data_IF_037282687269
#
_entry.id   IF_037282687269
#
_cell.length_a   1.000
_cell.length_b   1.000
_cell.length_c   1.000
_cell.angle_alpha   90.00
_cell.angle_beta   90.00
_cell.angle_gamma   90.00
#
_symmetry.space_group_name_H-M   'P 1'
#
loop_
_entity.id
_entity.type
_entity.pdbx_description
1 polymer ?
#
# COMPACT_ATOMS: atom_id res chain seq x y z
N UNK A 1 5.73 -1.27 6.65
CA UNK A 1 5.39 -0.02 6.47
C UNK A 1 4.22 0.54 7.34
N UNK A 2 4.20 1.91 7.15
CA UNK A 2 2.56 2.59 7.98
C UNK A 2 1.45 1.77 7.51
N UNK A 3 0.20 2.09 8.06
CA UNK A 3 -1.12 1.68 7.49
C UNK A 3 -2.00 2.44 8.31
N UNK A 4 -2.60 3.25 7.38
CA UNK A 4 -4.24 4.22 7.78
C UNK A 4 -5.62 3.61 7.05
N UNK A 5 -6.18 3.17 8.18
CA UNK A 5 -8.05 2.92 8.16
C UNK A 5 -8.12 4.19 7.34
N UNK A 6 -9.24 4.47 6.03
CA UNK A 6 -9.86 5.20 6.31
C UNK A 6 -11.12 4.99 5.49
N UNK A 7 -12.19 5.75 6.54
CA UNK A 7 -13.86 5.02 6.84
C UNK A 7 -14.30 6.52 6.02
N UNK A 8 -15.70 6.68 6.00
CA UNK A 8 -16.60 7.82 5.62
C UNK A 8 -17.09 7.97 3.78
N UNK A 9 -17.99 8.38 3.59
CA UNK A 9 -18.78 8.64 2.84
C UNK A 9 -17.95 9.67 1.63
N UNK A 10 -17.01 10.31 2.48
CA UNK A 10 -16.36 11.48 1.66
C UNK A 10 -14.95 11.01 1.53
N UNK A 11 -14.50 9.32 1.85
CA UNK A 11 -13.49 8.81 2.02
C UNK A 11 -12.45 8.98 0.57
N UNK A 12 -13.09 8.52 -0.71
CA UNK A 12 -12.90 8.49 -1.65
C UNK A 12 -12.58 9.89 -2.27
N UNK A 13 -13.22 10.70 -2.32
CA UNK A 13 -12.92 12.66 -2.51
C UNK A 13 -11.76 12.79 -1.64
N UNK A 14 -11.28 12.29 -0.60
CA UNK A 14 -10.22 12.94 0.09
C UNK A 14 -8.85 12.08 -0.37
N UNK A 15 -8.95 10.96 -1.24
CA UNK A 15 -7.77 10.58 -1.39
C UNK A 15 -7.57 10.74 -2.72
N UNK A 16 -8.43 11.63 -3.50
CA UNK A 16 -8.49 12.26 -4.60
C UNK A 16 -7.83 13.68 -4.17
N UNK A 17 -8.53 14.36 -3.00
CA UNK A 17 -7.25 15.90 -3.17
C UNK A 17 -6.22 15.25 -2.63
N UNK A 18 -6.11 13.99 -1.93
CA UNK A 18 -4.51 14.12 -1.32
C UNK A 18 -3.15 13.61 -2.22
N UNK A 19 -3.92 12.79 -3.09
CA UNK A 19 -3.21 12.51 -3.88
C UNK A 19 -3.13 12.73 -5.63
N UNK A 20 -2.33 12.78 -6.57
CA UNK A 20 -1.80 12.93 -7.59
C UNK A 20 -2.91 12.54 -8.34
N UNK A 21 -3.38 11.10 -8.54
CA UNK A 21 -4.04 10.72 -9.08
C UNK A 21 -5.48 10.39 -8.88
N UNK A 22 -6.66 9.37 -9.58
CA UNK A 22 -7.83 9.48 -8.73
C UNK A 22 -7.96 8.15 -7.82
N UNK A 23 -8.27 8.31 -6.94
CA UNK A 23 -9.52 6.78 -6.03
C UNK A 23 -10.58 6.56 -6.20
N UNK A 24 -11.58 7.46 -6.48
CA UNK A 24 -12.99 7.98 -6.40
C UNK A 24 -13.45 6.96 -7.87
N UNK A 25 -12.82 6.55 -8.37
CA UNK A 25 -13.12 5.64 -9.65
C UNK A 25 -12.70 3.91 -10.00
N UNK A 26 -11.65 4.00 -8.21
CA UNK A 26 -11.01 2.76 -7.80
C UNK A 26 -12.23 1.67 -7.35
N UNK A 27 -12.35 0.74 -8.29
CA UNK A 27 -13.08 -0.82 -7.49
C UNK A 27 -13.08 -1.00 -6.32
N UNK A 28 -14.11 -1.61 -5.68
CA UNK A 28 -13.92 -2.60 -4.55
C UNK A 28 -13.02 -3.66 -4.64
N UNK A 29 -12.46 -3.69 -3.72
CA UNK A 29 -11.26 -5.17 -3.67
C UNK A 29 -9.92 -5.08 -4.91
N UNK A 30 -9.65 -3.11 -5.21
CA UNK A 30 -8.90 -3.36 -6.11
C UNK A 30 -7.57 -2.80 -5.08
N UNK A 31 -6.55 -2.15 -5.54
CA UNK A 31 -5.22 -1.67 -4.98
C UNK A 31 -5.07 -0.64 -6.34
N UNK A 32 -4.27 0.53 -5.95
CA UNK A 32 -3.80 1.45 -6.74
C UNK A 32 -2.24 2.04 -6.43
N UNK A 33 -1.72 2.26 -6.45
CA UNK A 33 -0.85 3.25 -6.18
C UNK A 33 -0.59 4.19 -6.44
N UNK A 34 0.01 5.52 -5.44
CA UNK A 34 -0.32 6.55 -5.78
C UNK A 34 0.77 7.49 -5.31
N UNK A 35 0.71 8.77 -5.48
CA UNK A 35 1.78 9.37 -5.61
C UNK A 35 1.11 10.81 -4.65
N UNK A 36 1.83 11.18 -3.55
CA UNK A 36 1.33 12.43 -2.70
C UNK A 36 2.18 13.42 -3.11
N UNK A 37 1.88 14.75 -2.98
CA UNK A 37 2.98 15.68 -3.08
C UNK A 37 2.40 16.46 -1.46
N UNK A 38 3.17 17.21 -0.93
CA UNK A 38 3.54 18.43 -0.76
C UNK A 38 2.62 19.46 -0.99
N UNK A 39 2.27 20.88 -0.49
CA UNK A 39 1.54 22.18 -0.80
C UNK A 39 2.68 22.88 -1.64
N UNK A 40 4.02 22.53 -1.91
CA UNK A 40 5.23 23.47 -2.57
C UNK A 40 5.60 22.34 -3.72
N UNK A 41 4.33 21.16 -4.09
CA UNK A 41 5.03 20.39 -5.39
C UNK A 41 5.59 19.20 -5.05
N UNK A 42 6.61 19.24 -3.84
CA UNK A 42 7.62 17.94 -3.76
C UNK A 42 6.67 17.08 -3.32
N UNK A 43 7.31 15.76 -3.54
CA UNK A 43 6.46 14.70 -3.70
C UNK A 43 7.02 14.60 -1.57
N UNK A 44 5.87 14.03 -1.09
CA UNK A 44 5.75 13.88 0.38
C UNK A 44 6.05 12.29 0.77
N UNK A 45 5.29 11.51 0.28
CA UNK A 45 5.12 9.87 0.09
C UNK A 45 4.69 9.37 -1.24
N UNK A 46 4.49 8.28 -1.27
CA UNK A 46 4.28 7.09 -2.03
C UNK A 46 3.68 5.85 -1.45
N UNK A 47 2.98 5.05 -1.94
CA UNK A 47 2.32 4.03 -1.70
C UNK A 47 1.14 3.03 -1.85
N UNK A 48 0.23 2.50 -2.08
CA UNK A 48 -0.40 1.51 -2.44
C UNK A 48 -1.98 1.94 -1.74
N UNK A 49 -2.89 2.41 -2.00
CA UNK A 49 -4.20 2.31 -1.26
C UNK A 49 -5.34 1.30 -1.84
N UNK A 50 -5.63 0.30 -1.12
CA UNK A 50 -6.85 -0.60 -1.16
C UNK A 50 -8.18 -0.35 -0.94
N UNK A 51 -9.28 -0.26 -2.11
CA UNK A 51 -10.46 0.03 -1.45
C UNK A 51 -11.11 -1.44 -0.93
N UNK A 52 -11.08 -1.39 0.42
CA UNK A 52 -12.09 -3.01 1.02
C UNK A 52 -13.37 -2.79 0.71
N UNK A 53 -14.01 -1.47 0.72
CA UNK A 53 -15.10 -1.21 0.75
C UNK A 53 -15.66 -0.77 -0.01
N UNK A 54 -16.64 -0.13 -0.03
CA UNK A 54 -17.22 1.14 -0.84
C UNK A 54 -16.97 2.51 -0.06
N UNK A 55 -17.08 2.58 1.15
CA UNK A 55 -16.20 3.54 1.60
C UNK A 55 -15.38 3.49 2.73
N UNK A 56 -14.29 2.59 2.56
CA UNK A 56 -13.57 1.48 3.19
C UNK A 56 -11.94 1.50 2.36
N UNK A 57 -11.24 2.34 2.69
CA UNK A 57 -9.81 2.59 2.44
C UNK A 57 -9.44 1.78 2.84
N UNK A 58 -7.90 1.32 2.71
CA UNK A 58 -6.47 1.04 3.32
C UNK A 58 -5.50 1.36 2.75
N UNK A 59 -4.66 2.54 3.08
CA UNK A 59 -3.86 3.09 2.70
C UNK A 59 -2.39 2.77 3.44
N UNK A 60 -1.11 2.75 2.59
CA UNK A 60 -0.15 2.06 3.23
C UNK A 60 0.85 3.19 3.01
N UNK A 61 1.66 3.58 3.40
CA UNK A 61 3.22 4.68 3.74
C UNK A 61 4.27 3.87 3.37
N UNK A 62 5.53 4.58 3.67
CA UNK A 62 6.66 4.35 3.35
C UNK A 62 6.45 4.03 5.21
N UNK A 63 7.32 3.35 5.85
CA UNK A 63 7.41 3.23 7.29
C UNK A 63 8.18 4.55 8.06
N UNK A 64 9.00 5.34 7.51
CA UNK A 64 9.94 6.66 7.80
C UNK A 64 8.74 7.59 7.59
N UNK A 65 7.85 7.95 6.47
CA UNK A 65 6.58 8.82 6.46
C UNK A 65 5.78 8.42 7.25
N UNK A 66 5.46 7.35 7.97
CA UNK A 66 3.90 6.84 8.55
C UNK A 66 3.52 8.16 9.62
N UNK A 67 3.92 8.41 10.10
CA UNK A 67 3.55 9.70 11.23
C UNK A 67 3.68 10.83 10.44
N UNK A 68 4.65 11.21 9.40
CA UNK A 68 4.71 12.69 9.04
C UNK A 68 2.86 12.04 7.36
N UNK A 69 3.01 11.43 6.87
CA UNK A 69 0.99 11.36 6.23
C UNK A 69 0.23 11.69 7.20
N UNK A 70 0.40 10.76 8.68
CA UNK A 70 -0.73 11.02 9.28
C UNK A 70 -0.94 12.60 9.51
N UNK A 71 -0.32 13.08 10.32
CA UNK A 71 -0.14 14.73 10.50
C UNK A 71 -0.83 15.09 9.22
N UNK A 72 -0.01 14.74 7.79
CA UNK A 72 -0.35 15.91 6.66
C UNK A 72 -2.31 15.17 6.12
N UNK A 73 -2.63 14.16 6.85
CA UNK A 73 -3.94 13.78 6.34
C UNK A 73 -4.87 15.13 7.37
N UNK A 74 -4.22 14.74 8.83
CA UNK A 74 -5.26 15.72 9.86
C UNK A 74 -5.24 16.66 9.58
N UNK A 75 -3.73 17.66 8.99
CA UNK A 75 -3.83 19.04 8.82
C UNK A 75 -5.19 19.31 7.57
N UNK A 76 -4.84 18.84 6.42
CA UNK A 76 -5.80 18.90 5.29
C UNK A 76 -7.13 19.05 5.89
N UNK A 77 -7.67 17.84 6.40
CA UNK A 77 -8.92 17.54 7.03
C UNK A 77 -9.52 18.72 8.06
N UNK A 78 -8.39 19.22 9.07
CA UNK A 78 -8.96 20.00 9.52
C UNK A 78 -9.34 21.52 8.99
N UNK A 79 -8.27 21.50 7.87
CA UNK A 79 -8.50 23.01 7.17
C UNK A 79 -8.96 23.08 5.97
N UNK A 80 -9.22 21.99 5.49
CA UNK A 80 -10.03 22.03 3.94
C UNK A 80 -11.01 21.17 4.27
N UNK A 81 -11.30 20.77 4.70
CA UNK A 81 -12.58 19.70 4.87
C UNK A 81 -13.17 18.69 6.10
N UNK A 82 -13.15 20.13 6.96
CA UNK A 82 -13.12 19.55 8.33
C UNK A 82 -15.14 18.94 8.64
N UNK A 83 -15.71 19.47 7.60
CA UNK A 83 -17.13 18.83 7.76
C UNK A 83 -17.59 17.72 6.78
N UNK A 84 -16.36 16.98 6.18
CA UNK A 84 -16.89 16.00 5.34
C UNK A 84 -16.89 14.63 6.49
N UNK A 85 -17.87 13.71 5.97
CA UNK A 85 -17.49 12.53 6.87
C UNK A 85 -16.91 11.59 6.18
N UNK A 86 -15.60 11.99 7.32
CA UNK A 86 -14.15 11.43 7.21
C UNK A 86 -13.48 11.12 8.54
N UNK A 87 -12.99 9.70 8.75
CA UNK A 87 -12.44 9.01 9.87
C UNK A 87 -11.50 8.19 9.00
N UNK A 88 -9.95 8.48 9.69
CA UNK A 88 -8.79 7.71 9.54
C UNK A 88 -8.09 7.67 10.51
N UNK A 89 -7.43 6.49 10.71
CA UNK A 89 -7.12 5.94 11.94
C UNK A 89 -5.51 4.84 11.59
N UNK A 90 -4.22 5.36 12.18
CA UNK A 90 -3.11 4.11 12.38
C UNK A 90 -3.60 3.26 12.58
N UNK A 91 -3.49 2.14 11.94
CA UNK A 91 -3.50 0.94 12.25
C UNK A 91 -2.29 -0.41 12.09
N UNK A 92 -1.30 0.74 12.38
CA UNK A 92 0.54 0.09 11.67
C UNK A 92 0.74 -1.01 12.41
N UNK A 93 0.39 -1.11 13.61
CA UNK A 93 0.71 -2.08 14.96
C UNK A 93 -0.47 -2.98 15.30
N UNK A 94 -1.61 -3.09 14.63
CA UNK A 94 -2.94 -3.77 14.53
C UNK A 94 -2.91 -5.27 13.32
N UNK A 95 -2.01 -5.04 12.64
CA UNK A 95 -1.46 -5.85 11.02
C UNK A 95 -0.30 -6.37 10.96
N UNK A 96 0.17 -7.25 11.07
CA UNK A 96 1.63 -8.15 10.60
C UNK A 96 1.32 -8.03 9.77
N UNK A 97 1.96 -7.76 8.42
CA UNK A 97 2.13 -8.01 6.46
C UNK A 97 3.30 -8.43 6.32
N UNK A 98 3.58 -9.53 5.39
CA UNK A 98 4.95 -10.59 5.03
C UNK A 98 4.61 -10.06 3.20
N UNK A 99 5.59 -9.98 2.88
CA UNK A 99 5.71 -10.81 1.35
C UNK A 99 6.13 -11.42 1.14
N UNK A 100 5.75 -12.03 0.05
CA UNK A 100 5.80 -13.88 -0.59
C UNK A 100 5.95 -13.31 -1.84
N UNK A 101 7.31 -13.25 -2.22
CA UNK A 101 7.24 -12.96 -3.74
C UNK A 101 7.86 -14.09 -4.68
N UNK A 102 7.90 -14.16 -5.79
CA UNK A 102 8.71 -14.94 -6.79
C UNK A 102 7.86 -15.91 -7.50
N UNK A 103 8.44 -16.89 -8.19
CA UNK A 103 7.94 -17.54 -9.27
C UNK A 103 6.88 -18.76 -8.47
N UNK A 104 7.18 -19.20 -7.36
CA UNK A 104 6.11 -20.29 -6.49
C UNK A 104 5.64 -18.94 -5.32
N UNK A 105 5.67 -17.95 -5.15
CA UNK A 105 4.33 -17.21 -4.31
C UNK A 105 3.05 -17.29 -4.33
N UNK A 106 2.40 -17.95 -5.67
CA UNK A 106 0.77 -18.52 -5.47
C UNK A 106 1.10 -19.74 -5.05
N UNK A 107 1.80 -20.73 -5.28
CA UNK A 107 2.07 -22.14 -4.53
C UNK A 107 2.29 -22.65 -3.14
N UNK A 108 2.91 -21.06 -2.67
CA UNK A 108 3.24 -21.05 -1.22
C UNK A 108 2.03 -20.33 -0.44
N UNK A 109 0.77 -19.46 -0.90
CA UNK A 109 -0.41 -19.42 -0.41
C UNK A 109 -1.01 -20.24 -0.48
N UNK A 110 -0.78 -20.68 -1.59
CA UNK A 110 -2.13 -22.09 -1.68
C UNK A 110 -1.74 -23.05 -0.24
N UNK A 111 -0.71 -23.32 -0.11
CA UNK A 111 -0.25 -24.23 1.08
C UNK A 111 -0.81 -23.49 2.54
N UNK A 112 -0.87 -22.28 2.44
CA UNK A 112 -0.58 -21.77 3.75
C UNK A 112 -2.35 -21.48 4.49
N UNK A 113 -3.00 -20.63 3.13
CA UNK A 113 -4.91 -20.69 3.02
C UNK A 113 -5.50 -21.40 3.17
N UNK A 114 -6.04 -21.19 3.83
CA UNK A 114 -7.76 -22.96 4.07
C UNK A 114 -8.40 -22.45 2.78
N UNK A 115 -8.39 -22.02 2.12
CA UNK A 115 -8.65 -22.24 0.61
C UNK A 115 -7.49 -21.77 -0.33
N UNK A 116 -7.82 -22.40 -1.35
CA UNK A 116 -6.95 -22.20 -2.41
C UNK A 116 -7.41 -21.07 -2.92
N UNK A 117 -6.73 -20.14 -3.63
CA UNK A 117 -6.65 -18.79 -4.35
C UNK A 117 -7.15 -19.02 -6.02
N UNK A 118 -9.01 -18.13 -6.41
CA UNK A 118 -9.29 -18.15 -6.81
C UNK A 118 -8.53 -17.51 -7.87
N UNK A 119 -9.50 -16.83 -8.62
CA UNK A 119 -9.07 -16.08 -9.79
C UNK A 119 -8.68 -14.62 -8.89
N UNK A 120 -7.28 -14.07 -8.71
CA UNK A 120 -6.99 -13.00 -8.24
C UNK A 120 -5.79 -11.97 -8.86
N UNK A 121 -6.49 -11.57 -9.66
CA UNK A 121 -5.39 -10.78 -10.88
C UNK A 121 -5.00 -9.74 -9.84
N UNK A 122 -3.77 -9.04 -10.71
CA UNK A 122 -2.97 -8.19 -10.42
C UNK A 122 -3.35 -7.19 -9.77
N UNK A 123 -2.50 -5.97 -8.75
CA UNK A 123 -3.86 -5.35 -8.00
C UNK A 123 -5.02 -5.69 -7.19
N UNK A 124 -5.26 -6.44 -6.95
CA UNK A 124 -6.90 -6.96 -6.59
C UNK A 124 -6.41 -7.00 -4.95
N UNK A 125 -6.87 -7.06 -3.90
CA UNK A 125 -7.19 -7.09 -2.37
C UNK A 125 -8.42 -7.99 -2.19
N UNK A 126 -8.40 -8.59 -0.77
CA UNK A 126 -9.44 -9.12 -0.45
C UNK A 126 -9.38 -10.01 1.07
N UNK A 127 -10.52 -10.28 1.28
CA UNK A 127 -10.58 -10.90 2.40
C UNK A 127 -10.07 -12.63 2.20
N UNK A 128 -9.10 -13.08 3.03
CA UNK A 128 -8.69 -14.68 2.90
C UNK A 128 -8.59 -15.03 4.91
N UNK A 129 -8.86 -16.41 4.52
CA UNK A 129 -8.31 -17.03 6.18
C UNK A 129 -7.23 -18.01 5.90
N UNK A 130 -6.64 -18.05 7.29
CA UNK A 130 -5.45 -18.59 7.60
C UNK A 130 -5.30 -19.50 8.93
N UNK A 131 -5.38 -21.12 8.85
CA UNK A 131 -6.11 -21.34 10.33
C UNK A 131 -7.21 -21.02 10.85
N UNK A 132 -8.04 -20.84 10.17
CA UNK A 132 -9.39 -20.05 10.93
C UNK A 132 -9.58 -18.56 11.28
N UNK A 133 -7.89 -17.93 10.93
CA UNK A 133 -8.10 -16.66 11.31
C UNK A 133 -8.08 -16.23 10.06
N UNK A 134 -9.17 -14.86 10.23
CA UNK A 134 -9.39 -13.70 9.22
C UNK A 134 -7.92 -13.06 8.71
N UNK A 135 -7.68 -12.92 7.49
CA UNK A 135 -6.38 -12.38 6.92
C UNK A 135 -7.13 -11.26 5.81
N UNK A 136 -5.95 -10.83 5.45
CA UNK A 136 -6.25 -9.80 4.00
C UNK A 136 -4.59 -10.03 3.14
N UNK A 137 -5.39 -10.37 2.13
CA UNK A 137 -4.47 -10.61 0.74
C UNK A 137 -4.49 -9.44 0.22
N UNK A 138 -3.04 -8.77 -0.73
CA UNK A 138 -3.20 -8.03 -1.85
C UNK A 138 -2.19 -8.69 -3.04
N UNK A 139 -2.26 -8.64 -4.01
CA UNK A 139 -1.43 -8.90 -4.92
C UNK A 139 -0.70 -7.66 -5.38
N UNK A 140 0.32 -7.39 -4.81
CA UNK A 140 1.06 -6.47 -4.98
C UNK A 140 2.38 -6.82 -4.79
N UNK A 141 3.56 -6.13 -5.58
CA UNK A 141 4.60 -6.73 -5.37
C UNK A 141 5.78 -5.30 -5.08
N UNK A 142 6.54 -5.53 -4.55
CA UNK A 142 7.88 -4.50 -4.86
C UNK A 142 9.04 -5.07 -4.72
N UNK A 143 9.42 -6.37 -5.05
CA UNK A 143 10.49 -7.05 -5.97
C UNK A 143 10.28 -6.84 -7.53
N UNK A 144 9.26 -6.61 -8.06
CA UNK A 144 9.23 -7.11 -9.11
C UNK A 144 8.73 -8.13 -9.62
N UNK A 145 8.98 -9.30 -8.82
CA UNK A 145 8.38 -10.63 -9.21
C UNK A 145 6.73 -11.00 -9.22
N UNK A 146 6.61 -11.58 -9.22
CA UNK A 146 5.43 -11.97 -8.95
C UNK A 146 5.34 -12.11 -7.29
N UNK A 147 4.33 -11.33 -7.06
CA UNK A 147 4.06 -11.27 -5.58
C UNK A 147 2.80 -10.86 -4.98
N UNK A 148 2.50 -11.55 -3.44
CA UNK A 148 1.47 -11.35 -2.67
C UNK A 148 2.15 -10.17 -1.14
N UNK A 149 0.87 -9.63 -0.56
CA UNK A 149 1.02 -8.98 0.76
C UNK A 149 -0.29 -9.77 1.42
N UNK A 150 0.24 -10.63 2.41
CA UNK A 150 -0.52 -11.14 3.08
C UNK A 150 -0.31 -10.15 4.81
N UNK A 151 -1.85 -9.87 5.85
CA UNK A 151 -1.55 -9.39 6.40
C UNK A 151 -2.96 -10.12 7.74
N UNK A 152 -2.49 -10.20 9.01
CA UNK A 152 -3.04 -11.07 9.87
C UNK A 152 -3.00 -9.91 10.96
N UNK A 153 -3.84 -9.99 12.03
CA UNK A 153 -4.08 -9.40 13.38
C UNK A 153 -2.63 -9.50 13.89
N UNK A 154 -2.07 -8.53 14.26
CA UNK A 154 -0.65 -8.35 14.79
C UNK A 154 -0.46 -9.80 15.76
N UNK A 155 -1.19 -10.18 16.73
CA UNK A 155 -1.18 -11.32 17.49
C UNK A 155 -0.88 -12.73 16.76
N UNK A 156 -0.81 -12.65 15.57
CA UNK A 156 -0.95 -14.16 14.55
C UNK A 156 0.48 -13.80 13.81
N UNK A 157 0.99 -13.26 13.97
CA UNK A 157 2.01 -12.59 12.72
C UNK A 157 3.34 -13.56 13.17
N UNK A 158 3.77 -13.60 14.46
CA UNK A 158 5.15 -14.73 14.32
C UNK A 158 4.57 -16.17 14.19
N UNK A 159 3.20 -16.98 14.50
CA UNK A 159 2.92 -17.64 13.68
C UNK A 159 2.67 -17.96 12.47
N UNK A 160 2.43 -16.80 11.88
CA UNK A 160 2.31 -17.10 10.11
C UNK A 160 3.46 -16.91 9.43
N UNK A 161 4.15 -16.29 9.96
CA UNK A 161 5.85 -15.78 9.38
C UNK A 161 6.52 -17.45 9.59
N UNK A 162 6.79 -18.36 10.90
CA UNK A 162 7.34 -19.32 10.69
C UNK A 162 6.60 -20.31 9.70
N UNK A 163 5.25 -20.83 9.65
CA UNK A 163 4.32 -21.22 8.59
C UNK A 163 4.84 -21.01 7.50
N UNK A 164 5.00 -19.78 6.71
CA UNK A 164 5.61 -19.17 5.28
C UNK A 164 6.84 -19.50 5.48
N UNK A 165 7.78 -19.41 6.47
CA UNK A 165 9.25 -19.34 6.43
C UNK A 165 9.32 -21.51 5.66
N UNK A 166 8.98 -22.30 6.84
CA UNK A 166 8.90 -23.87 7.09
C UNK A 166 8.19 -23.90 5.52
N UNK A 167 7.36 -23.58 5.25
CA UNK A 167 7.04 -23.80 3.58
C UNK A 167 7.35 -23.47 2.92
N UNK A 168 8.20 -22.52 2.63
CA UNK A 168 9.17 -21.73 1.43
C UNK A 168 10.40 -23.00 1.28
N UNK A 169 10.69 -23.22 2.71
CA UNK A 169 12.09 -24.03 2.50
C UNK A 169 11.69 -25.10 1.71
N UNK A 170 10.49 -25.71 1.95
CA UNK A 170 10.39 -27.32 1.14
C UNK A 170 10.23 -27.00 0.10
N UNK A 171 10.00 -25.44 -0.92
CA UNK A 171 9.76 -25.79 -1.99
C UNK A 171 11.21 -25.22 -2.65
N UNK A 172 12.19 -24.97 -2.25
CA UNK A 172 13.35 -24.44 -2.10
C UNK A 172 13.74 -22.88 -2.04
N UNK A 173 12.51 -22.02 -0.98
CA UNK A 173 12.45 -20.89 -1.02
C UNK A 173 13.48 -20.56 0.19
N UNK A 174 13.10 -19.38 0.97
CA UNK A 174 13.42 -18.65 2.17
C UNK A 174 12.79 -17.39 2.46
N UNK A 175 13.66 -16.91 3.43
CA UNK A 175 13.38 -15.44 3.50
C UNK A 175 14.60 -14.74 2.93
N UNK A 176 14.36 -13.40 2.76
CA UNK A 176 15.18 -12.86 1.77
C UNK A 176 15.30 -11.23 2.76
N UNK A 177 16.72 -10.71 2.86
CA UNK A 177 16.24 -9.48 3.72
C UNK A 177 16.40 -7.96 2.67
N UNK A 178 16.56 -6.73 3.48
CA UNK A 178 16.32 -5.86 2.62
C UNK A 178 17.40 -5.33 1.88
N UNK A 179 18.63 -5.72 1.96
CA UNK A 179 19.69 -5.95 0.67
C UNK A 179 19.13 -6.23 -0.44
N UNK A 180 18.76 -8.16 -0.46
CA UNK A 180 18.02 -8.30 -2.11
C UNK A 180 17.09 -7.72 -2.38
N UNK A 181 15.78 -7.14 -1.31
CA UNK A 181 14.95 -6.07 -1.52
C UNK A 181 15.51 -4.97 -2.32
N UNK A 182 16.46 -4.13 -1.97
CA UNK A 182 16.88 -3.43 -2.90
C UNK A 182 17.27 -3.46 -4.17
N UNK A 183 18.06 -4.43 -4.41
CA UNK A 183 18.73 -5.00 -5.69
C UNK A 183 17.33 -4.70 -6.40
N UNK A 184 16.50 -6.37 -6.19
CA UNK A 184 15.42 -6.32 -6.74
C UNK A 184 14.30 -5.06 -7.24
N UNK A 185 14.31 -4.16 -6.33
CA UNK A 185 13.39 -2.84 -6.50
C UNK A 185 13.88 -1.87 -7.37
N UNK A 186 15.37 -1.56 -7.36
CA UNK A 186 16.35 -0.88 -8.42
C UNK A 186 15.92 -1.55 -9.74
N UNK A 187 16.17 -2.95 -9.97
CA UNK A 187 16.07 -3.61 -11.13
C UNK A 187 14.95 -3.17 -11.67
N UNK A 188 13.64 -3.00 -10.88
CA UNK A 188 12.37 -2.84 -11.71
C UNK A 188 12.01 -1.42 -11.73
N UNK A 189 12.98 -0.63 -11.10
CA UNK A 189 12.84 0.80 -11.43
C UNK A 189 11.62 1.47 -9.94
N UNK A 190 11.89 1.03 -8.49
CA UNK A 190 10.64 1.20 -7.89
C UNK A 190 11.56 1.96 -6.79
N UNK A 191 10.68 3.30 -6.46
CA UNK A 191 11.89 4.30 -5.56
C UNK A 191 11.24 4.06 -3.81
N UNK A 192 12.16 4.21 -3.50
CA UNK A 192 11.96 4.20 -1.35
C UNK A 192 12.24 5.54 -1.01
N UNK A 193 11.96 5.67 0.45
CA UNK A 193 12.16 6.97 1.34
C UNK A 193 13.90 7.88 0.95
N UNK A 194 14.69 6.66 0.50
CA UNK A 194 15.52 7.51 -0.25
C UNK A 194 15.70 7.88 -1.34
N UNK A 195 15.04 8.04 -2.36
CA UNK A 195 14.45 8.64 -3.35
C UNK A 195 13.70 9.81 -3.25
N UNK A 196 12.85 10.04 -1.95
CA UNK A 196 11.92 11.29 -1.43
C UNK A 196 13.25 11.74 -0.68
N UNK A 197 13.75 12.82 -0.76
CA UNK A 197 14.52 13.13 0.34
C UNK A 197 13.89 15.01 0.48
N UNK A 198 12.88 15.41 -0.07
CA UNK A 198 12.30 16.63 0.47
C UNK A 198 12.57 17.31 -0.32
N UNK A 199 13.22 17.60 -1.33
CA UNK A 199 13.42 18.18 -2.99
C UNK A 199 13.12 17.52 -4.02
N UNK A 200 12.79 16.55 -3.88
CA UNK A 200 11.94 15.35 -5.01
C UNK A 200 10.84 15.63 -6.16
N UNK A 201 10.67 16.06 -6.72
CA UNK A 201 9.74 16.27 -7.66
C UNK A 201 9.45 15.07 -8.23
N UNK A 202 8.12 15.07 -9.14
CA UNK A 202 7.65 13.49 -9.75
C UNK A 202 8.38 13.54 -10.71
N UNK A 203 8.58 14.66 -11.65
CA UNK A 203 9.48 14.63 -12.57
C UNK A 203 11.31 13.87 -12.86
N UNK A 204 11.55 14.24 -11.09
CA UNK A 204 12.71 13.80 -10.84
C UNK A 204 12.63 12.22 -11.00
N UNK A 205 11.57 11.96 -10.41
CA UNK A 205 11.52 10.21 -10.29
C UNK A 205 11.23 9.32 -11.75
N UNK A 206 10.36 9.93 -12.80
CA UNK A 206 9.92 9.96 -14.10
C UNK A 206 8.56 9.33 -13.59
N UNK A 207 7.36 10.52 -12.89
CA UNK A 207 6.23 10.33 -12.27
C UNK A 207 5.50 10.87 -12.68
N UNK A 208 5.54 12.11 -13.58
CA UNK A 208 5.14 13.14 -13.79
C UNK A 208 3.88 12.82 -14.46
N UNK A 209 3.77 11.63 -14.85
CA UNK A 209 2.34 11.04 -15.76
C UNK A 209 1.07 10.95 -14.22
N UNK A 210 1.51 10.71 -13.46
CA UNK A 210 0.62 10.38 -12.52
C UNK A 210 0.41 11.49 -11.80
N UNK A 211 0.77 12.72 -12.21
CA UNK A 211 -0.16 13.96 -12.10
C UNK A 211 -1.52 13.42 -12.56
N UNK A 212 -2.44 14.02 -12.04
CA UNK A 212 -3.91 13.86 -13.15
C UNK A 212 -3.93 14.97 -14.10
N UNK A 213 -3.84 15.22 -15.13
CA UNK A 213 -4.64 16.91 -15.78
C UNK A 213 -6.28 17.00 -15.21
N UNK A 214 -6.75 15.91 -14.62
CA UNK A 214 -8.15 15.97 -14.86
C UNK A 214 -9.27 16.35 -13.64
N UNK A 215 -7.99 16.04 -12.56
CA UNK A 215 -8.63 16.53 -11.38
C UNK A 215 -7.52 17.53 -10.94
N UNK A 216 -8.30 18.26 -9.79
CA UNK A 216 -7.36 19.13 -9.06
C UNK A 216 -6.77 18.31 -7.27
N UNK A 217 -5.56 18.76 -7.00
CA UNK A 217 -5.07 18.16 -5.86
C UNK A 217 -4.14 19.21 -4.82
N UNK A 218 -3.33 18.36 -3.77
CA UNK A 218 -2.71 19.37 -2.82
C UNK A 218 -1.34 19.03 -3.47
N UNK A 219 -0.39 20.18 -3.91
CA UNK A 219 0.88 20.72 -4.52
C UNK A 219 1.15 20.48 -6.26
N UNK A 220 -0.89 20.08 -6.67
CA UNK A 220 -0.47 19.80 -8.12
C UNK A 220 -0.21 21.68 -8.84
N UNK A 221 -0.95 22.52 -8.38
CA UNK A 221 -0.56 23.64 -9.02
C UNK A 221 1.38 24.49 -9.21
N UNK A 222 2.02 23.80 -7.53
CA UNK A 222 3.20 24.03 -7.56
C UNK A 222 4.32 22.91 -8.00
N UNK A 223 3.88 22.05 -8.59
CA UNK A 223 4.33 21.07 -9.01
C UNK A 223 4.32 20.71 -10.69
N UNK A 224 4.28 21.66 -11.70
CA UNK A 224 4.28 22.17 -13.02
C UNK A 224 5.67 23.00 -13.17
#
# INVERSE_FOLDING_TARGET
LGKIDIQGRDAARFLDLVYTNTFSTLPVRRVRYGLMLREDGYVLDDGTTARLGENHFLMTTTTAAAGLVMRHLDFIHQTHCIDWDLRFISVTESWAQFAVAGPKSRALLNAVLDQPLADFPFMACGPVTVGGVKARLFRISFSGEEGYEIAVPTRFGESLFRDLVAKAETMGGGPYGMEALNVLRVEKGFITHAEIHGRTTAFDIGMEKMISPKKDCIGKAMAA
#
